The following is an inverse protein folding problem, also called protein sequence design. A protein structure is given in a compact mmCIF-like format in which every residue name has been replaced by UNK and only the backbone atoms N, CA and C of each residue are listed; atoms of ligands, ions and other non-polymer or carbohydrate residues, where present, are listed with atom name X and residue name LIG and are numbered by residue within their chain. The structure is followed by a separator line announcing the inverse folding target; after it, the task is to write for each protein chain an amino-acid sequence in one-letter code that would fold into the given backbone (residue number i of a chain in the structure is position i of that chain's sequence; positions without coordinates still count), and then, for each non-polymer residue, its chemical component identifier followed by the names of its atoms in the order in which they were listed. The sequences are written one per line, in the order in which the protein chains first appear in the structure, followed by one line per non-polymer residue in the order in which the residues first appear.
data_IF_223237305433
#
_entry.id   IF_223237305433
#
_cell.length_a   1.000
_cell.length_b   1.000
_cell.length_c   1.000
_cell.angle_alpha   90.00
_cell.angle_beta   90.00
_cell.angle_gamma   90.00
#
_symmetry.space_group_name_H-M   'P 1'
#
loop_
_entity.id
_entity.type
_entity.pdbx_description
1 polymer ?
#
# COMPACT_ATOMS: atom_id res chain seq x y z
N UNK A 1 -16.03 5.25 4.08
CA UNK A 1 -15.02 5.29 4.98
C UNK A 1 -14.82 4.43 6.45
N UNK A 2 -14.36 3.27 6.71
CA UNK A 2 -14.30 2.74 7.34
C UNK A 2 -13.96 2.90 8.62
N UNK A 3 -12.86 3.83 8.82
CA UNK A 3 -12.67 4.46 9.96
C UNK A 3 -13.74 5.47 10.75
N UNK A 4 -14.76 6.09 9.97
CA UNK A 4 -15.42 6.73 10.48
C UNK A 4 -17.02 6.30 10.36
N UNK A 5 -16.87 5.10 10.45
CA UNK A 5 -18.20 4.27 10.20
C UNK A 5 -19.34 4.56 8.60
N UNK A 6 -18.67 5.64 7.87
CA UNK A 6 -19.31 6.35 6.86
C UNK A 6 -19.53 5.32 5.56
N UNK A 7 -21.35 4.83 5.49
CA UNK A 7 -21.37 3.92 4.33
C UNK A 7 -21.07 2.27 4.63
N UNK A 8 -21.95 1.48 4.06
CA UNK A 8 -20.92 0.42 3.65
C UNK A 8 -20.50 -0.24 2.62
N UNK A 9 -19.73 -0.81 3.05
CA UNK A 9 -18.22 -1.83 1.89
C UNK A 9 -19.53 -2.52 0.72
N UNK A 10 -19.01 -1.95 -0.24
CA UNK A 10 -19.70 -2.61 -1.49
C UNK A 10 -18.44 -3.98 -1.92
N UNK A 11 -18.77 -4.81 -1.85
CA UNK A 11 -18.34 -6.58 -1.60
C UNK A 11 -18.24 -7.03 -2.97
N UNK A 12 -18.84 -6.48 -3.86
CA UNK A 12 -19.03 -6.76 -5.01
C UNK A 12 -17.80 -5.89 -5.98
N UNK A 13 -17.76 -4.48 -5.56
CA UNK A 13 -16.12 -3.33 -6.30
C UNK A 13 -15.34 -3.89 -5.38
N UNK A 14 -15.42 -4.34 -4.38
CA UNK A 14 -13.91 -4.80 -3.67
C UNK A 14 -12.89 -6.07 -4.40
N UNK A 15 -14.55 -6.70 -5.14
CA UNK A 15 -13.61 -8.32 -5.82
C UNK A 15 -13.81 -7.70 -6.98
N UNK A 16 -14.18 -6.97 -7.61
CA UNK A 16 -13.80 -6.35 -9.35
C UNK A 16 -12.52 -5.64 -9.17
N UNK A 17 -12.02 -4.89 -8.01
CA UNK A 17 -10.97 -3.93 -7.83
C UNK A 17 -9.68 -4.98 -7.39
N UNK A 18 -10.23 -6.30 -6.63
CA UNK A 18 -8.78 -7.28 -6.60
C UNK A 18 -8.50 -8.14 -7.53
N UNK A 19 -9.77 -8.35 -9.06
CA UNK A 19 -8.97 -8.22 -10.10
C UNK A 19 -8.37 -7.81 -10.71
N UNK A 20 -8.65 -6.63 -11.01
CA UNK A 20 -8.16 -5.63 -11.62
C UNK A 20 -6.30 -5.20 -10.82
N UNK A 21 -6.57 -5.72 -9.32
CA UNK A 21 -5.30 -5.74 -8.66
C UNK A 21 -4.16 -6.56 -9.43
N UNK A 22 -5.00 -7.84 -9.54
CA UNK A 22 -4.12 -9.20 -9.74
C UNK A 22 -3.44 -8.94 -11.08
N UNK A 23 -4.07 -8.38 -11.87
CA UNK A 23 -3.66 -8.50 -13.77
C UNK A 23 -2.44 -7.28 -13.64
N UNK A 24 -2.38 -6.35 -12.91
CA UNK A 24 -1.84 -5.03 -12.94
C UNK A 24 -0.30 -5.43 -11.98
N UNK A 25 -0.60 -6.23 -10.42
CA UNK A 25 0.37 -6.83 -9.71
C UNK A 25 1.39 -7.47 -10.80
N UNK A 26 0.83 -8.34 -11.41
CA UNK A 26 1.00 -9.63 -12.17
C UNK A 26 2.27 -9.02 -13.31
N UNK A 27 1.99 -7.82 -14.38
CA UNK A 27 2.60 -6.64 -14.99
C UNK A 27 4.20 -6.14 -14.51
N UNK A 28 3.21 -5.58 -13.49
CA UNK A 28 4.41 -5.01 -12.09
C UNK A 28 5.43 -6.32 -11.36
N UNK A 29 5.34 -6.69 -11.16
CA UNK A 29 6.37 -7.88 -10.62
C UNK A 29 6.83 -8.80 -12.06
N UNK A 30 6.37 -9.04 -12.74
CA UNK A 30 7.51 -9.25 -14.26
C UNK A 30 8.84 -8.30 -14.49
N UNK A 31 7.95 -6.89 -14.72
CA UNK A 31 9.38 -5.75 -14.84
C UNK A 31 10.37 -6.08 -13.70
N UNK A 32 9.53 -5.87 -12.84
CA UNK A 32 10.58 -5.84 -11.48
C UNK A 32 11.39 -6.97 -10.65
N UNK A 33 11.72 -7.91 -11.66
CA UNK A 33 11.76 -9.35 -11.27
C UNK A 33 13.49 -8.74 -12.04
N UNK A 34 13.68 -8.10 -12.65
CA UNK A 34 14.52 -7.88 -13.52
C UNK A 34 15.18 -6.88 -13.01
N UNK A 35 14.21 -6.14 -11.78
CA UNK A 35 15.27 -4.62 -12.11
C UNK A 35 14.80 -4.20 -10.60
N UNK A 36 15.61 -3.58 -9.71
CA UNK A 36 15.36 -2.86 -8.34
C UNK A 36 14.28 -1.53 -8.53
N UNK A 37 14.61 -0.73 -9.66
CA UNK A 37 13.78 0.56 -9.83
C UNK A 37 12.60 0.36 -10.95
N UNK A 38 11.85 1.61 -11.03
CA UNK A 38 11.10 0.88 -12.47
C UNK A 38 11.94 1.71 -13.68
N UNK A 39 12.75 2.68 -13.23
CA UNK A 39 13.24 3.29 -14.35
C UNK A 39 14.92 3.44 -14.02
N UNK A 40 15.46 2.95 -15.02
CA UNK A 40 16.94 2.84 -14.84
C UNK A 40 17.09 1.93 -13.49
N UNK A 41 18.44 2.78 -13.13
CA UNK A 41 19.44 2.25 -11.51
C UNK A 41 18.83 2.72 -10.73
N UNK A 42 18.15 3.69 -10.34
CA UNK A 42 17.72 4.45 -9.45
C UNK A 42 16.11 4.76 -9.69
N UNK A 43 15.58 4.99 -7.95
CA UNK A 43 14.48 5.58 -7.89
C UNK A 43 14.14 6.64 -8.59
N UNK A 44 12.74 6.68 -9.02
CA UNK A 44 12.70 7.97 -9.65
C UNK A 44 10.82 8.23 -9.09
N UNK A 45 10.66 9.49 -9.60
CA UNK A 45 9.26 9.42 -9.43
C UNK A 45 8.08 8.64 -10.00
N UNK A 46 8.55 7.78 -10.58
CA UNK A 46 7.64 6.63 -11.53
C UNK A 46 7.30 5.63 -10.19
N UNK A 47 8.27 5.24 -9.54
CA UNK A 47 8.16 4.37 -8.18
C UNK A 47 7.37 4.96 -7.27
N UNK A 48 7.18 6.17 -6.72
CA UNK A 48 6.55 7.23 -5.72
C UNK A 48 5.23 7.16 -6.56
N UNK A 49 5.04 7.34 -7.97
CA UNK A 49 3.57 7.41 -8.07
C UNK A 49 2.81 5.96 -8.48
N UNK A 50 3.94 5.14 -8.31
CA UNK A 50 2.82 3.70 -8.25
C UNK A 50 2.57 2.85 -7.08
N UNK A 51 3.70 3.60 -5.82
CA UNK A 51 3.43 3.13 -4.36
C UNK A 51 2.30 4.06 -3.82
N UNK A 52 1.97 4.93 -4.49
CA UNK A 52 0.88 6.07 -3.81
C UNK A 52 -0.18 5.47 -2.88
N UNK A 53 -0.46 4.57 -3.01
CA UNK A 53 -1.91 3.65 -2.63
C UNK A 53 -1.25 2.71 -1.21
N UNK A 54 0.19 2.16 -1.13
CA UNK A 54 0.25 1.17 -0.71
C UNK A 54 0.84 1.41 0.38
N UNK A 55 1.07 2.60 1.47
CA UNK A 55 0.76 3.36 2.58
C UNK A 55 -0.35 2.57 3.43
N UNK A 56 -1.41 2.26 2.45
CA UNK A 56 -2.49 2.46 3.23
C UNK A 56 -3.09 0.42 2.93
N UNK A 57 -1.82 0.20 3.20
CA UNK A 57 -2.61 -1.30 2.81
C UNK A 57 -2.49 -2.27 3.73
N UNK A 58 -2.38 -1.46 5.31
CA UNK A 58 -2.92 -2.12 6.46
C UNK A 58 -4.72 -2.35 7.18
N UNK A 59 -5.09 -1.45 6.28
CA UNK A 59 -6.28 -1.18 5.59
C UNK A 59 -6.48 -1.83 3.78
N UNK A 60 -6.38 -1.65 3.23
CA UNK A 60 -7.14 -2.48 1.92
C UNK A 60 -6.94 -3.83 1.59
N UNK A 61 -5.74 -4.00 2.51
CA UNK A 61 -5.48 -5.64 2.15
C UNK A 61 -5.38 -6.57 1.01
N UNK A 62 -4.44 -5.73 0.16
CA UNK A 62 -4.27 -5.80 -1.76
C UNK A 62 -3.30 -7.50 -0.92
N UNK A 63 -2.98 -8.25 -1.74
CA UNK A 63 -2.12 -9.28 -1.95
C UNK A 63 -0.64 -9.26 -2.12
N UNK A 64 0.08 -8.60 -1.73
CA UNK A 64 1.27 -8.15 -1.89
C UNK A 64 2.41 -9.59 -1.68
N UNK A 65 2.02 -10.32 -0.87
CA UNK A 65 2.61 -11.88 -0.57
C UNK A 65 2.84 -12.30 -1.35
N UNK A 66 1.81 -12.33 -2.87
CA UNK A 66 1.82 -13.11 -4.09
C UNK A 66 2.64 -12.74 -4.77
N UNK A 67 3.16 -11.67 -4.56
CA UNK A 67 4.29 -10.76 -5.37
C UNK A 67 5.14 -9.98 -5.04
N UNK A 68 6.50 -11.16 -4.85
CA UNK A 68 7.71 -10.90 -4.23
C UNK A 68 8.89 -9.84 -4.44
N UNK A 69 8.82 -9.77 -6.40
CA UNK A 69 9.56 -8.41 -6.62
C UNK A 69 8.76 -7.08 -6.23
N UNK A 70 7.69 -6.75 -6.51
CA UNK A 70 6.84 -5.71 -5.60
C UNK A 70 6.81 -5.34 -4.51
N UNK A 71 6.29 -6.63 -3.61
CA UNK A 71 6.97 -6.40 -1.84
C UNK A 71 8.50 -6.12 -1.85
N UNK A 72 9.21 -6.35 -2.52
CA UNK A 72 10.51 -6.32 -2.25
C UNK A 72 11.41 -4.87 -2.84
N UNK A 73 10.10 -3.94 -3.93
CA UNK A 73 10.56 -3.29 -4.42
C UNK A 73 9.48 -1.95 -3.54
N UNK A 74 8.44 -2.30 -3.13
CA UNK A 74 7.63 -1.94 -1.64
C UNK A 74 8.73 -1.51 -0.37
N UNK A 75 9.21 -2.76 -0.17
CA UNK A 75 10.04 -2.62 1.19
C UNK A 75 11.15 -1.54 0.85
N UNK A 76 11.83 -1.23 -0.28
CA UNK A 76 12.90 -0.88 -0.49
C UNK A 76 12.38 1.23 -0.56
N UNK A 77 11.37 1.23 -1.13
CA UNK A 77 10.73 2.77 -0.84
C UNK A 77 10.58 3.07 0.56
N UNK A 78 9.87 1.81 1.50
CA UNK A 78 10.10 2.03 2.80
C UNK A 78 11.36 2.51 3.77
N UNK A 79 12.24 2.32 2.82
CA UNK A 79 13.62 2.46 3.77
C UNK A 79 14.30 4.21 3.37
N UNK A 80 13.27 4.86 2.88
CA UNK A 80 13.61 6.27 2.73
C UNK A 80 12.73 6.84 3.66
N UNK A 81 13.26 7.39 4.41
CA UNK A 81 12.51 8.19 5.45
C UNK A 81 11.14 9.06 5.28
N UNK A 82 11.28 9.97 4.15
CA UNK A 82 10.83 11.38 3.76
C UNK A 82 9.39 10.70 3.26
N UNK A 83 9.69 9.43 2.11
CA UNK A 83 8.27 8.43 2.13
C UNK A 83 7.66 7.44 3.39
N UNK A 84 7.93 6.52 4.20
CA UNK A 84 7.65 5.97 5.33
C UNK A 84 7.10 6.79 6.34
N UNK A 85 7.90 8.15 6.63
CA UNK A 85 6.64 9.25 7.29
C UNK A 85 7.39 10.60 6.81
N UNK A 86 6.15 10.89 5.79
CA UNK A 86 6.20 12.10 4.74
C UNK A 86 6.21 13.69 5.76
N UNK A 87 5.33 13.55 7.07
CA UNK A 87 4.76 14.05 8.18
C UNK A 87 5.48 14.24 9.30
N UNK A 88 6.66 13.35 8.99
CA UNK A 88 7.56 13.67 10.45
C UNK A 88 7.89 14.91 10.98
N UNK A 89 7.66 15.59 11.90
CA UNK A 89 7.76 16.62 12.71
C UNK A 89 6.60 18.04 12.75
N UNK A 90 5.61 17.23 12.19
CA UNK A 90 3.99 18.22 11.88
C UNK A 90 2.85 17.53 12.92
N UNK A 91 2.74 18.43 13.51
CA UNK A 91 1.51 18.03 14.53
C UNK A 91 0.72 17.81 14.00
N UNK A 92 0.14 16.16 14.04
CA UNK A 92 -0.92 15.87 13.42
C UNK A 92 -1.43 14.83 13.70
N UNK A 93 -3.10 14.80 14.21
CA UNK A 93 -4.11 14.32 15.38
C UNK A 93 -3.78 12.58 14.71
N UNK A 94 -3.52 11.85 15.59
CA UNK A 94 -3.84 10.39 15.64
C UNK A 94 -5.27 9.99 14.46
N UNK A 95 -5.38 9.19 14.10
CA UNK A 95 -6.16 8.99 13.47
C UNK A 95 -6.96 7.36 13.81
N UNK A 96 -8.44 7.86 14.32
CA UNK A 96 -9.02 6.61 14.88
C UNK A 96 -8.90 5.38 14.63
N UNK A 97 -8.87 3.83 15.39
CA UNK A 97 -8.69 2.90 14.61
C UNK A 97 -9.82 2.41 13.88
N UNK A 98 -9.48 1.36 12.97
CA UNK A 98 -9.96 0.48 12.21
C UNK A 98 -10.29 -0.39 12.38
N UNK A 99 -12.01 -0.51 12.80
CA UNK A 99 -12.07 -1.98 13.21
C UNK A 99 -11.88 -3.11 12.67
N UNK A 100 -11.68 -4.24 13.55
CA UNK A 100 -10.72 -5.35 13.21
C UNK A 100 -9.30 -5.44 12.24
N UNK A 101 -8.93 -3.96 12.70
CA UNK A 101 -7.11 -3.77 11.89
C UNK A 101 -6.76 -4.44 12.72
N UNK A 102 -5.58 -4.99 12.24
CA UNK A 102 -4.28 -5.30 13.23
C UNK A 102 -3.87 -4.29 13.93
N UNK A 103 -4.03 -3.05 14.13
CA UNK A 103 -3.61 -1.77 14.95
C UNK A 103 -5.02 -1.27 15.40
N UNK A 104 -5.46 -2.13 15.55
CA UNK A 104 -6.68 -1.75 16.57
C UNK A 104 -6.59 -2.22 18.15
N UNK A 105 -6.69 -1.25 18.91
CA UNK A 105 -6.09 -1.70 19.91
C UNK A 105 -6.97 -2.96 21.04
N UNK A 106 -6.67 -3.86 21.52
CA UNK A 106 -7.57 -4.34 22.01
C UNK A 106 -8.44 -4.11 23.17
N UNK A 107 -9.77 -4.11 23.36
CA UNK A 107 -10.74 -3.86 24.36
C UNK A 107 -10.41 -4.37 26.15
N UNK A 108 -10.00 -3.54 26.65
CA UNK A 108 -9.54 -4.48 28.35
C UNK A 108 -11.16 -5.02 28.87
#
# INVERSE_FOLDING_TARGET
KQRYGIGPIDRHRVEEALRDFRTAAATLEAALSERDWLVENSVSYADFRMATFLPFNDVARLPLDDYPAVSRWYRQLEEIDAWRDPFQGLDAPELPPVRGSPHEPRSE
#
